data_IF_526634487993
#
_entry.id   IF_526634487993
#
_cell.length_a   1.000
_cell.length_b   1.000
_cell.length_c   1.000
_cell.angle_alpha   90.00
_cell.angle_beta   90.00
_cell.angle_gamma   90.00
#
_symmetry.space_group_name_H-M   'P 1'
#
loop_
_entity.id
_entity.type
_entity.pdbx_description
1 polymer ?
#
# COMPACT_ATOMS: atom_id res chain seq x y z
N UNK A 1 -14.24 -9.66 3.98
CA UNK A 1 -15.30 -9.12 3.42
C UNK A 1 -15.68 -10.04 1.98
N UNK A 2 -16.84 -10.54 1.77
CA UNK A 2 -16.94 -11.22 0.57
C UNK A 2 -16.78 -10.45 -0.66
N UNK A 3 -16.05 -10.62 -1.55
CA UNK A 3 -16.10 -9.95 -2.92
C UNK A 3 -17.43 -9.97 -3.08
N UNK A 4 -18.32 -10.28 -3.18
CA UNK A 4 -19.75 -9.75 -4.13
C UNK A 4 -20.34 -8.32 -3.32
N UNK A 5 -19.72 -8.11 -2.06
CA UNK A 5 -20.11 -6.71 -0.92
C UNK A 5 -18.57 -5.71 -1.08
N UNK A 6 -17.65 -6.12 -1.95
CA UNK A 6 -16.42 -5.24 -2.04
C UNK A 6 -16.75 -3.86 -2.90
N UNK A 7 -16.70 -2.62 -2.54
CA UNK A 7 -16.55 -1.81 -3.70
C UNK A 7 -15.85 -1.84 -4.34
N UNK A 8 -14.52 -1.91 -4.11
CA UNK A 8 -13.46 -1.88 -5.41
C UNK A 8 -13.66 -2.95 -6.71
N UNK A 9 -14.55 -4.40 -6.23
CA UNK A 9 -14.40 -4.69 -6.99
C UNK A 9 -16.01 -4.84 -7.53
N UNK A 10 -17.12 -3.90 -7.19
CA UNK A 10 -17.84 -3.08 -7.86
C UNK A 10 -17.23 -2.31 -8.96
N UNK A 11 -16.63 -1.19 -8.27
CA UNK A 11 -15.48 -0.65 -9.52
C UNK A 11 -14.81 -1.07 -10.38
N UNK A 12 -14.01 -2.08 -10.62
CA UNK A 12 -13.59 -2.81 -10.58
C UNK A 12 -14.62 -3.78 -12.54
N UNK A 13 -15.37 -4.24 -11.88
CA UNK A 13 -16.64 -4.80 -12.58
C UNK A 13 -17.59 -3.90 -13.63
N UNK A 14 -17.13 -2.51 -13.20
CA UNK A 14 -18.16 -1.24 -13.79
C UNK A 14 -18.88 -0.85 -13.12
N UNK A 15 -19.66 -1.84 -12.28
CA UNK A 15 -20.82 -1.08 -11.38
C UNK A 15 -21.07 -0.55 -10.47
N UNK A 16 -20.18 0.11 -9.87
CA UNK A 16 -19.74 1.20 -9.59
C UNK A 16 -19.02 2.43 -10.22
N UNK A 17 -19.51 3.69 -10.69
CA UNK A 17 -18.49 4.72 -10.86
C UNK A 17 -17.12 5.32 -10.24
N UNK A 18 -16.22 5.26 -10.99
CA UNK A 18 -15.34 5.77 -10.54
C UNK A 18 -14.13 6.52 -11.52
N UNK A 19 -13.61 7.42 -11.20
CA UNK A 19 -12.32 8.09 -11.97
C UNK A 19 -11.18 7.46 -12.12
N UNK A 20 -11.20 6.73 -13.40
CA UNK A 20 -9.84 5.50 -13.61
C UNK A 20 -8.74 6.07 -14.37
N UNK A 21 -7.59 6.04 -13.69
CA UNK A 21 -6.33 6.87 -13.97
C UNK A 21 -5.33 5.73 -14.84
N UNK A 22 -5.37 4.46 -14.41
CA UNK A 22 -4.95 3.06 -14.88
C UNK A 22 -5.67 2.53 -14.76
N UNK A 23 -5.65 1.52 -16.48
CA UNK A 23 -6.79 0.50 -16.06
C UNK A 23 -5.47 -0.69 -16.80
N UNK A 24 -4.90 -1.51 -16.99
CA UNK A 24 -4.14 -3.03 -17.37
C UNK A 24 -4.73 -4.18 -17.01
N UNK A 25 -4.65 -5.05 -16.95
CA UNK A 25 -5.24 -6.48 -17.19
C UNK A 25 -5.03 -7.15 -15.68
N UNK A 26 -3.98 -6.35 -14.94
CA UNK A 26 -3.77 -7.01 -13.81
C UNK A 26 -3.80 -5.97 -12.10
N UNK A 27 -3.84 -4.71 -12.44
CA UNK A 27 -4.41 -3.83 -12.05
C UNK A 27 -4.97 -2.33 -12.16
N UNK A 28 -6.03 -1.84 -11.77
CA UNK A 28 -6.36 -0.65 -11.70
C UNK A 28 -6.14 0.64 -11.16
N UNK A 29 -6.10 1.51 -10.99
CA UNK A 29 -5.97 2.87 -10.53
C UNK A 29 -6.92 4.15 -10.55
N UNK A 30 -7.36 4.80 -9.66
CA UNK A 30 -8.55 5.60 -9.25
C UNK A 30 -8.54 6.41 -8.46
N UNK A 31 -9.35 7.76 -8.32
CA UNK A 31 -9.36 8.75 -7.61
C UNK A 31 -9.98 8.25 -6.46
N UNK A 32 -9.63 8.68 -5.04
CA UNK A 32 -10.12 8.28 -4.33
C UNK A 32 -11.00 9.22 -3.63
N UNK A 33 -12.60 8.58 -3.59
CA UNK A 33 -13.64 9.78 -3.34
C UNK A 33 -13.44 10.16 -2.40
N UNK A 34 -12.64 9.90 -1.11
CA UNK A 34 -12.69 10.97 0.17
C UNK A 34 -11.34 11.05 0.18
N UNK A 35 -10.44 12.09 -0.56
CA UNK A 35 -9.29 12.01 -0.82
C UNK A 35 -8.45 13.11 0.37
N UNK A 36 -7.66 12.42 1.42
CA UNK A 36 -6.62 13.26 1.90
C UNK A 36 -6.33 14.41 1.25
N UNK A 37 -5.53 14.29 -0.01
CA UNK A 37 -5.29 15.61 -1.23
C UNK A 37 -6.08 15.22 -2.32
N UNK A 38 -6.46 16.83 -2.91
CA UNK A 38 -7.14 16.23 -4.26
C UNK A 38 -5.93 15.74 -4.78
N UNK A 39 -6.50 14.43 -6.11
CA UNK A 39 -5.48 13.75 -6.66
C UNK A 39 -4.81 12.50 -5.97
N UNK A 40 -5.24 12.20 -5.11
CA UNK A 40 -5.03 10.92 -4.27
C UNK A 40 -5.73 9.82 -4.90
N UNK A 41 -4.63 8.92 -5.48
CA UNK A 41 -5.21 7.79 -6.24
C UNK A 41 -5.05 6.18 -5.04
N UNK A 42 -5.84 5.39 -5.45
CA UNK A 42 -5.52 4.14 -5.41
C UNK A 42 -5.34 3.04 -6.04
N UNK A 43 -4.22 2.30 -5.84
CA UNK A 43 -3.75 1.79 -6.97
C UNK A 43 -4.43 0.07 -6.18
N UNK A 44 -5.18 -1.02 -7.11
CA UNK A 44 -5.88 -2.02 -6.88
C UNK A 44 -5.19 -3.10 -7.58
N UNK A 45 -4.93 -4.30 -7.51
CA UNK A 45 -5.25 -5.67 -8.22
C UNK A 45 -7.08 -5.67 -8.15
N UNK A 46 -6.89 -6.10 -9.34
CA UNK A 46 -8.29 -6.52 -10.36
C UNK A 46 -8.51 -7.65 -9.45
N UNK A 47 -7.94 -8.57 -8.86
CA UNK A 47 -8.15 -9.77 -8.31
C UNK A 47 -8.26 -9.34 -6.57
N UNK A 48 -9.53 -10.01 -5.85
CA UNK A 48 -9.55 -10.09 -4.49
C UNK A 48 -9.19 -10.41 -3.98
N UNK A 49 -7.71 -9.39 -3.02
CA UNK A 49 -6.80 -9.82 -2.34
C UNK A 49 -7.01 -9.10 -1.26
N UNK A 50 -7.16 -9.46 0.13
CA UNK A 50 -7.57 -8.63 1.14
C UNK A 50 -6.46 -7.59 1.66
N UNK A 51 -5.09 -8.32 1.91
CA UNK A 51 -3.83 -7.86 2.71
C UNK A 51 -2.91 -7.71 1.81
N UNK A 52 -1.93 -7.06 2.10
CA UNK A 52 -0.47 -7.47 1.31
C UNK A 52 0.37 -9.20 1.82
N UNK A 53 -0.22 -9.37 2.69
CA UNK A 53 0.18 -10.99 3.14
C UNK A 53 -0.27 -11.85 2.14
N UNK A 54 -1.49 -11.92 1.74
CA UNK A 54 -2.36 -12.77 0.88
C UNK A 54 -1.80 -12.02 -0.80
N UNK A 55 -1.08 -11.20 -0.73
CA UNK A 55 -1.09 -10.91 -2.52
C UNK A 55 -0.13 -11.98 -2.92
N UNK A 56 -0.43 -12.41 -4.36
CA UNK A 56 0.12 -13.74 -5.11
C UNK A 56 1.24 -13.15 -5.65
N UNK A 57 2.97 -13.94 -5.87
CA UNK A 57 3.92 -13.32 -6.21
C UNK A 57 3.59 -12.64 -7.34
N UNK A 58 2.46 -13.57 -8.42
CA UNK A 58 2.63 -13.01 -9.82
C UNK A 58 2.47 -11.63 -9.72
N UNK A 59 1.62 -11.00 -8.89
CA UNK A 59 1.00 -9.69 -8.27
C UNK A 59 1.66 -8.45 -7.53
N UNK A 60 2.80 -8.80 -7.13
CA UNK A 60 3.79 -7.98 -6.54
C UNK A 60 4.25 -6.79 -7.13
N UNK A 61 4.79 -7.12 -8.33
CA UNK A 61 5.55 -6.44 -9.29
C UNK A 61 4.46 -5.80 -10.29
N UNK A 62 3.52 -6.11 -10.35
CA UNK A 62 2.63 -5.19 -11.08
C UNK A 62 1.99 -4.33 -10.16
N UNK A 63 1.38 -4.53 -9.30
CA UNK A 63 0.80 -3.19 -8.34
C UNK A 63 1.88 -2.46 -7.82
N UNK A 64 3.07 -2.89 -7.51
CA UNK A 64 3.92 -1.88 -7.44
C UNK A 64 4.72 -1.01 -8.46
N UNK A 65 4.85 -1.55 -9.21
CA UNK A 65 5.15 -1.40 -10.29
C UNK A 65 3.85 0.45 -11.22
N UNK A 66 2.74 0.02 -10.96
CA UNK A 66 2.10 0.76 -11.48
C UNK A 66 1.75 2.11 -10.26
N UNK A 67 1.68 1.61 -8.80
CA UNK A 67 2.21 2.61 -7.61
C UNK A 67 3.58 3.74 -7.83
N UNK A 68 4.29 2.90 -8.13
CA UNK A 68 5.45 3.89 -8.87
C UNK A 68 5.11 4.81 -10.05
N UNK A 69 4.56 4.53 -11.19
CA UNK A 69 4.28 5.26 -11.86
C UNK A 69 3.18 6.16 -11.70
N UNK A 70 1.89 5.49 -11.00
CA UNK A 70 1.16 6.69 -10.40
C UNK A 70 1.94 7.90 -9.27
N UNK A 71 2.98 7.53 -9.02
CA UNK A 71 3.78 8.44 -7.83
C UNK A 71 4.37 9.54 -8.79
N UNK A 72 4.93 8.92 -10.16
CA UNK A 72 5.61 9.80 -11.00
C UNK A 72 4.48 11.16 -11.57
N UNK A 73 3.35 10.45 -11.99
CA UNK A 73 2.40 10.74 -12.58
C UNK A 73 1.59 11.58 -11.73
N UNK A 74 1.47 11.95 -10.74
CA UNK A 74 0.65 13.01 -9.94
C UNK A 74 1.47 14.11 -9.54
N UNK A 75 2.95 13.73 -9.61
CA UNK A 75 3.94 14.88 -9.99
C UNK A 75 3.89 15.39 -10.85
N UNK A 76 4.00 15.12 -11.99
CA UNK A 76 3.77 15.89 -13.22
C UNK A 76 2.50 16.54 -13.30
N UNK A 77 1.83 15.98 -13.61
CA UNK A 77 0.48 16.33 -13.54
C UNK A 77 -0.65 17.49 -12.83
N UNK A 78 0.00 17.53 -11.42
CA UNK A 78 -0.45 18.93 -10.36
C UNK A 78 0.72 19.37 -10.13
N UNK A 79 1.40 19.06 -10.11
CA UNK A 79 2.64 20.32 -9.86
C UNK A 79 3.17 20.24 -8.33
N UNK A 80 2.74 18.99 -7.60
CA UNK A 80 3.30 18.75 -6.41
C UNK A 80 4.82 18.41 -6.25
N UNK A 81 5.23 18.57 -5.40
CA UNK A 81 6.77 18.40 -5.00
C UNK A 81 7.14 17.03 -4.02
N UNK A 82 6.02 16.26 -4.35
CA UNK A 82 6.37 15.14 -3.68
C UNK A 82 5.02 13.86 -3.58
N UNK A 83 5.10 13.11 -3.09
CA UNK A 83 4.05 11.96 -2.97
C UNK A 83 4.10 11.44 -1.68
N UNK A 84 2.86 11.08 -0.36
CA UNK A 84 2.52 9.83 0.50
C UNK A 84 2.16 8.75 -0.32
N UNK A 85 3.59 7.58 -0.07
CA UNK A 85 3.21 5.96 -0.87
C UNK A 85 2.57 5.15 0.59
N UNK A 86 1.54 4.60 0.73
CA UNK A 86 1.03 3.71 2.05
C UNK A 86 0.02 2.50 1.41
N UNK A 87 0.08 1.86 2.41
CA UNK A 87 -0.47 0.34 2.07
C UNK A 87 -0.74 -0.03 4.09
N UNK A 88 -2.14 -0.32 4.15
CA UNK A 88 -2.42 -0.88 5.30
C UNK A 88 -2.88 -2.12 5.07
N UNK A 89 -2.84 -2.94 6.30
CA UNK A 89 -3.32 -4.55 6.38
C UNK A 89 -4.21 -4.19 7.76
N UNK A 90 -5.42 -4.91 7.64
CA UNK A 90 -6.40 -4.64 8.54
C UNK A 90 -6.89 -3.31 9.22
N UNK A 91 -5.83 -2.84 9.90
CA UNK A 91 -5.76 -1.66 10.84
C UNK A 91 -5.91 -0.60 9.86
N UNK A 92 -6.70 0.48 10.10
CA UNK A 92 -6.56 1.89 9.14
C UNK A 92 -7.17 1.40 7.72
N UNK A 93 -7.78 -0.01 7.42
CA UNK A 93 -8.08 -0.14 5.78
C UNK A 93 -9.41 -0.20 5.67
N UNK A 94 -10.05 0.82 5.23
CA UNK A 94 -11.41 0.74 5.25
C UNK A 94 -12.10 -0.16 4.29
N UNK A 95 -11.25 -0.66 3.36
CA UNK A 95 -12.00 -1.20 2.42
C UNK A 95 -10.82 -2.51 2.74
N UNK A 96 -11.74 -3.94 3.00
CA UNK A 96 -10.80 -4.99 2.87
C UNK A 96 -10.23 -5.55 1.24
N UNK A 97 -10.02 -5.12 0.59
CA UNK A 97 -9.28 -4.93 -0.67
C UNK A 97 -7.73 -4.47 -0.55
N UNK A 98 -6.77 -5.03 -1.13
CA UNK A 98 -5.10 -4.54 -0.98
C UNK A 98 -5.35 -2.98 -1.77
N UNK A 99 -4.90 -1.94 -1.28
CA UNK A 99 -4.95 -1.02 -2.68
C UNK A 99 -3.80 0.08 -1.74
N UNK A 100 -2.97 0.56 -2.68
CA UNK A 100 -2.12 1.44 -2.31
C UNK A 100 -2.28 2.57 -2.53
N UNK A 101 -2.43 3.95 -1.30
CA UNK A 101 -2.72 4.94 -1.29
C UNK A 101 -1.48 5.71 -2.48
N UNK A 102 -1.69 7.01 -3.55
CA UNK A 102 -0.81 7.74 -3.58
C UNK A 102 -1.22 9.18 -3.88
N UNK A 103 -0.72 9.94 -2.75
CA UNK A 103 -1.23 11.05 -2.27
C UNK A 103 -0.36 12.15 -2.39
N UNK A 104 -0.62 12.70 -3.70
CA UNK A 104 0.41 13.81 -4.13
C UNK A 104 0.45 14.91 -2.39
N UNK A 105 1.74 15.10 -2.23
CA UNK A 105 2.24 16.36 -1.18
C UNK A 105 2.96 17.54 -1.85
N UNK A 106 2.58 18.60 -0.91
CA UNK A 106 3.79 19.71 -0.82
C UNK A 106 4.06 19.99 0.30
N UNK A 107 5.41 20.57 0.58
CA UNK A 107 5.52 21.18 1.88
C UNK A 107 4.57 22.27 2.22
N UNK A 108 3.89 22.32 3.33
CA UNK A 108 3.22 23.08 4.20
C UNK A 108 1.75 23.01 3.79
N UNK A 109 0.99 21.66 2.59
CA UNK A 109 0.40 21.56 2.58
C UNK A 109 -0.95 20.97 3.83
N UNK A 110 -0.89 21.65 5.09
CA UNK A 110 -1.33 21.36 5.78
C UNK A 110 -1.91 19.98 6.23
N UNK A 111 -1.16 18.80 5.84
CA UNK A 111 -1.38 18.01 6.54
C UNK A 111 -1.10 17.92 7.85
N UNK A 112 -2.55 17.81 9.12
CA UNK A 112 -2.62 18.05 9.82
C UNK A 112 -3.29 16.67 10.51
N UNK A 113 -2.46 16.08 11.84
CA UNK A 113 -2.87 14.64 12.35
C UNK A 113 -2.57 13.55 11.43
N UNK A 114 -1.50 13.37 10.73
CA UNK A 114 -0.30 12.38 10.57
C UNK A 114 0.75 12.68 11.93
N UNK A 115 0.49 12.14 12.78
CA UNK A 115 1.24 12.14 13.95
C UNK A 115 1.44 10.53 14.09
N UNK A 116 2.76 11.14 13.65
CA UNK A 116 3.26 9.66 13.90
C UNK A 116 4.06 9.63 14.84
N UNK A 117 4.01 9.25 16.20
CA UNK A 117 4.79 9.37 17.75
C UNK A 117 5.89 8.74 17.22
N UNK A 118 6.58 9.28 17.65
CA UNK A 118 8.30 8.82 17.83
C UNK A 118 8.24 8.37 19.48
N UNK A 119 9.00 6.69 19.71
CA UNK A 119 9.17 6.88 20.36
C UNK A 119 10.58 6.45 20.42
N UNK A 120 11.19 6.09 21.88
CA UNK A 120 13.16 5.67 22.03
C UNK A 120 12.15 4.22 22.66
N UNK A 121 13.55 3.01 22.47
CA UNK A 121 13.83 2.09 22.88
C UNK A 121 14.63 2.63 23.95
N UNK A 122 14.32 1.73 25.30
CA UNK A 122 14.85 1.56 26.41
C UNK A 122 16.39 0.92 26.34
N UNK A 123 17.46 0.65 27.20
CA UNK A 123 19.02 0.15 27.36
C UNK A 123 18.67 -1.24 27.09
N UNK A 124 19.13 -1.79 25.74
CA UNK A 124 19.05 -3.37 25.46
C UNK A 124 17.66 -3.58 24.99
N UNK A 125 16.26 -2.85 25.25
CA UNK A 125 14.83 -3.05 24.52
C UNK A 125 14.92 -3.47 23.32
N UNK A 126 15.82 -2.45 22.30
CA UNK A 126 15.91 -2.84 20.68
C UNK A 126 16.52 -4.25 20.30
N UNK A 127 17.24 -4.40 21.10
CA UNK A 127 17.89 -5.71 20.59
C UNK A 127 16.91 -7.02 20.77
N UNK A 128 15.80 -6.89 22.08
CA UNK A 128 14.97 -7.80 22.13
C UNK A 128 14.27 -7.94 21.19
N UNK A 129 13.46 -6.76 20.55
CA UNK A 129 12.33 -7.28 19.61
C UNK A 129 13.44 -7.36 17.87
N UNK A 130 14.58 -7.38 17.80
CA UNK A 130 15.31 -7.72 16.68
C UNK A 130 15.35 -9.15 16.87
N UNK A 131 15.54 -9.72 18.04
CA UNK A 131 15.54 -11.07 17.90
C UNK A 131 14.36 -11.69 18.26
N UNK A 132 13.00 -10.89 18.69
CA UNK A 132 11.60 -11.90 18.38
C UNK A 132 11.20 -11.63 16.84
N UNK A 133 11.61 -11.09 16.61
CA UNK A 133 11.77 -10.51 15.16
C UNK A 133 12.06 -11.60 13.91
N UNK A 134 13.23 -11.85 14.19
CA UNK A 134 14.32 -12.87 13.56
C UNK A 134 13.50 -13.72 13.84
N UNK A 135 13.67 -14.70 15.34
CA UNK A 135 12.75 -15.72 15.41
C UNK A 135 11.57 -16.11 14.28
N UNK A 136 10.62 -15.54 14.86
CA UNK A 136 9.72 -15.20 13.83
C UNK A 136 9.83 -15.55 12.55
N UNK A 137 11.16 -14.71 11.50
CA UNK A 137 11.06 -15.03 10.31
C UNK A 137 11.59 -16.20 9.46
N UNK A 138 12.63 -16.63 10.73
CA UNK A 138 12.85 -18.60 10.40
C UNK A 138 11.47 -18.98 10.08
N UNK A 139 11.09 -18.77 11.10
CA UNK A 139 9.54 -19.68 11.18
C UNK A 139 8.90 -19.49 9.70
N UNK A 140 8.72 -18.36 9.36
CA UNK A 140 8.22 -17.97 7.97
C UNK A 140 8.59 -17.87 6.88
N UNK A 141 9.73 -18.07 6.87
CA UNK A 141 10.65 -17.87 5.48
C UNK A 141 10.77 -19.45 4.83
N UNK A 142 10.61 -20.15 6.19
CA UNK A 142 10.58 -21.89 5.78
C UNK A 142 9.21 -22.17 5.04
N UNK A 143 8.31 -21.15 5.10
CA UNK A 143 7.22 -20.98 4.27
C UNK A 143 7.03 -20.77 3.01
N UNK A 144 7.22 -19.07 2.83
CA UNK A 144 7.17 -18.39 1.83
C UNK A 144 8.36 -18.37 1.08
N UNK A 145 9.71 -18.94 0.74
CA UNK A 145 10.93 -19.49 -0.32
C UNK A 145 11.68 -18.13 0.07
N UNK A 146 11.23 -16.53 0.82
CA UNK A 146 12.55 -15.76 1.02
C UNK A 146 14.01 -16.46 1.28
N UNK A 147 15.34 -16.42 0.47
CA UNK A 147 16.23 -17.57 0.77
C UNK A 147 16.54 -15.73 2.02
N UNK A 148 17.02 -15.86 3.09
CA UNK A 148 18.17 -15.07 3.62
C UNK A 148 19.36 -14.76 3.01
N UNK A 149 19.29 -13.41 2.58
CA UNK A 149 20.70 -12.97 2.29
C UNK A 149 21.86 -13.04 3.37
N UNK A 150 23.32 -13.62 3.19
CA UNK A 150 23.76 -14.07 4.40
C UNK A 150 24.22 -12.22 4.79
N UNK A 151 24.17 -12.90 6.10
CA UNK A 151 24.44 -11.34 6.88
C UNK A 151 26.12 -11.52 6.56
N UNK A 152 26.92 -10.73 5.87
CA UNK A 152 28.10 -10.41 5.31
C UNK A 152 28.60 -9.08 6.72
N UNK A 153 29.82 -9.66 7.36
CA UNK A 153 30.39 -9.11 8.25
C UNK A 153 30.62 -7.66 8.19
#
# INVERSE_FOLDING_TARGET
MPERACQFCAIIRGQEPAEIVLDTPEVLAFLDRRPVFKGHLLVVPRDHVETLTDLPDPLLEPVFSAARLMAATVKTALGCTGSFVALNNTVSQSVPHLHVHVVPRTKGDGLRGFFWPRTTYEDGEMTEYADRLRAALTDQTGADGIREGDQRE
#
